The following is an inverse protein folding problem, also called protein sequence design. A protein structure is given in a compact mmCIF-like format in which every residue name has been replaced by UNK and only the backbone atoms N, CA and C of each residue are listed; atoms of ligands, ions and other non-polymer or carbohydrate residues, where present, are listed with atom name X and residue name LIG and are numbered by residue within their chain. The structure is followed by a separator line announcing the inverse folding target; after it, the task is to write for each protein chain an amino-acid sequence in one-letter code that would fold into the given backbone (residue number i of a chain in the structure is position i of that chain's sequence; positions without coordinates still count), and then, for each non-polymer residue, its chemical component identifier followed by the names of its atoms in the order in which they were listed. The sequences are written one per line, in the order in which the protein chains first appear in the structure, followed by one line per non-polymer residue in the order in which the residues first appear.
data_IF_474010606730
#
_entry.id   IF_474010606730
#
_cell.length_a   1.000
_cell.length_b   1.000
_cell.length_c   1.000
_cell.angle_alpha   90.00
_cell.angle_beta   90.00
_cell.angle_gamma   90.00
#
_symmetry.space_group_name_H-M   'P 1'
#
loop_
_entity.id
_entity.type
_entity.pdbx_description
1 polymer ?
#
# COMPACT_ATOMS: atom_id res chain seq x y z
N UNK A 1 -25.43 -2.62 -4.90
CA UNK A 1 -25.04 -3.54 -5.88
C UNK A 1 -23.40 -3.50 -5.24
N UNK A 2 -22.59 -4.12 -5.13
CA UNK A 2 -21.05 -4.41 -5.19
C UNK A 2 -20.59 -4.25 -3.55
N UNK A 3 -21.30 -4.84 -2.80
CA UNK A 3 -20.73 -5.16 -1.39
C UNK A 3 -19.42 -5.66 -1.50
N UNK A 4 -18.37 -4.88 -0.59
CA UNK A 4 -16.84 -5.28 -0.27
C UNK A 4 -17.27 -6.23 0.98
N UNK A 5 -15.84 -7.04 0.66
CA UNK A 5 -15.21 -7.81 1.93
C UNK A 5 -14.02 -7.00 2.52
N UNK A 6 -14.23 -6.61 3.96
CA UNK A 6 -13.49 -5.76 4.70
C UNK A 6 -12.98 -6.65 5.88
N UNK A 7 -11.62 -7.22 5.59
CA UNK A 7 -10.90 -8.11 6.74
C UNK A 7 -9.65 -6.87 7.37
N UNK A 8 -9.95 -6.75 9.09
CA UNK A 8 -8.82 -6.10 9.67
C UNK A 8 -7.79 -6.92 9.64
N UNK A 9 -6.45 -6.02 9.27
CA UNK A 9 -4.78 -6.80 10.03
C UNK A 9 -4.92 -6.66 11.63
N UNK A 10 -3.82 -7.36 11.76
CA UNK A 10 -2.85 -7.56 12.91
C UNK A 10 -3.10 -6.07 13.66
N UNK A 11 -2.64 -4.85 12.35
CA UNK A 11 -2.25 -3.57 12.87
C UNK A 11 -3.33 -2.81 12.62
N UNK A 12 -3.95 -2.24 13.61
CA UNK A 12 -4.79 -1.31 13.56
C UNK A 12 -5.03 -0.65 12.79
N UNK A 13 -6.31 -0.60 12.01
CA UNK A 13 -6.01 0.33 11.02
C UNK A 13 -5.85 -0.07 9.44
N UNK A 14 -5.25 -1.06 9.24
CA UNK A 14 -5.24 -1.55 8.16
C UNK A 14 -5.95 -2.69 8.02
N UNK A 15 -6.69 -2.81 6.66
CA UNK A 15 -7.48 -3.42 6.04
C UNK A 15 -7.24 -4.12 4.77
N UNK A 16 -7.43 -5.28 4.45
CA UNK A 16 -7.66 -6.06 3.35
C UNK A 16 -9.36 -5.93 2.44
N UNK A 17 -8.87 -5.24 1.60
CA UNK A 17 -10.72 -5.29 1.24
C UNK A 17 -11.11 -6.08 -0.39
N UNK A 18 -11.82 -6.57 -0.31
CA UNK A 18 -11.90 -7.65 -1.48
C UNK A 18 -13.61 -7.21 -2.20
N UNK A 19 -13.35 -6.59 -3.47
CA UNK A 19 -14.91 -6.15 -4.14
C UNK A 19 -15.29 -7.49 -4.41
N UNK A 20 -16.67 -7.31 -4.87
CA UNK A 20 -17.41 -8.22 -5.10
C UNK A 20 -16.75 -8.82 -6.66
N UNK A 21 -16.12 -9.37 -7.00
CA UNK A 21 -16.23 -9.46 -9.29
C UNK A 21 -17.77 -10.19 -9.65
N UNK A 22 -18.22 -9.70 -10.62
CA UNK A 22 -19.23 -10.46 -11.07
C UNK A 22 -18.73 -10.88 -12.68
N UNK A 23 -19.07 -12.34 -13.01
CA UNK A 23 -17.87 -12.95 -14.29
C UNK A 23 -19.10 -13.27 -14.95
N UNK A 24 -18.98 -13.07 -16.27
CA UNK A 24 -19.95 -13.89 -17.72
C UNK A 24 -18.96 -14.46 -17.90
N UNK A 25 -19.70 -15.02 -19.66
CA UNK A 25 -18.99 -14.97 -20.52
C UNK A 25 -17.92 -14.01 -21.77
N UNK A 26 -18.45 -12.67 -20.90
CA UNK A 26 -17.37 -11.57 -21.67
C UNK A 26 -16.69 -11.17 -20.68
N UNK A 27 -16.24 -11.52 -19.44
CA UNK A 27 -15.18 -11.14 -18.41
C UNK A 27 -15.66 -10.87 -17.51
N UNK A 28 -15.36 -9.79 -17.01
CA UNK A 28 -15.93 -9.21 -15.52
C UNK A 28 -16.11 -7.90 -15.08
N UNK A 29 -16.74 -7.55 -14.30
CA UNK A 29 -17.67 -6.08 -13.98
C UNK A 29 -16.98 -6.23 -12.12
N UNK A 30 -16.27 -5.58 -11.12
CA UNK A 30 -16.45 -4.94 -10.37
C UNK A 30 -16.68 -3.26 -10.06
N UNK A 31 -17.42 -2.88 -8.76
CA UNK A 31 -16.83 -1.91 -8.25
C UNK A 31 -15.78 -2.02 -7.60
N UNK A 32 -14.57 -0.75 -7.95
CA UNK A 32 -13.05 -0.48 -7.40
C UNK A 32 -13.67 0.23 -5.81
N UNK A 33 -13.92 1.16 -5.86
CA UNK A 33 -14.53 1.90 -4.97
C UNK A 33 -15.97 2.49 -4.86
N UNK A 34 -16.66 2.46 -4.07
CA UNK A 34 -17.76 3.12 -3.63
C UNK A 34 -18.48 3.51 -2.21
N UNK A 35 -18.25 4.77 -2.20
CA UNK A 35 -17.91 5.65 -0.68
C UNK A 35 -19.34 4.57 0.15
N UNK A 36 -20.65 4.89 -0.45
CA UNK A 36 -21.59 4.00 0.38
C UNK A 36 -21.40 2.22 1.12
N UNK A 37 -20.95 1.81 0.27
CA UNK A 37 -20.41 0.49 0.45
C UNK A 37 -19.32 0.32 2.09
N UNK A 38 -18.48 1.24 1.57
CA UNK A 38 -17.10 1.82 2.83
C UNK A 38 -17.99 2.35 3.78
N UNK A 39 -18.64 2.98 3.94
CA UNK A 39 -19.17 4.24 4.98
C UNK A 39 -20.12 3.00 5.85
N UNK A 40 -20.80 1.98 5.40
CA UNK A 40 -21.73 0.43 5.41
C UNK A 40 -20.55 -0.14 6.51
N UNK A 41 -19.54 -0.19 5.65
CA UNK A 41 -18.23 -1.25 6.23
C UNK A 41 -17.80 -0.54 7.61
N UNK A 42 -17.76 0.38 8.05
CA UNK A 42 -17.20 1.87 8.94
C UNK A 42 -15.83 2.48 8.46
N UNK A 43 -15.74 2.52 7.35
CA UNK A 43 -14.87 3.29 6.42
C UNK A 43 -14.92 4.78 5.86
N UNK A 44 -14.71 5.54 6.53
CA UNK A 44 -15.25 7.15 6.35
C UNK A 44 -14.55 8.16 5.47
N UNK A 45 -13.35 7.08 5.05
CA UNK A 45 -12.52 7.98 4.86
C UNK A 45 -12.81 9.17 3.31
N UNK A 46 -12.14 10.21 2.77
CA UNK A 46 -12.71 10.81 1.79
C UNK A 46 -11.27 10.12 0.81
N UNK A 47 -11.39 9.94 -0.46
CA UNK A 47 -10.47 10.24 -1.41
C UNK A 47 -10.41 11.31 -2.49
N UNK A 48 -9.22 12.11 -2.34
CA UNK A 48 -9.43 13.01 -3.38
C UNK A 48 -8.24 13.39 -4.52
N UNK A 49 -7.07 12.05 -4.47
CA UNK A 49 -6.26 12.15 -5.37
C UNK A 49 -6.09 10.40 -5.93
N UNK A 50 -6.41 10.99 -7.15
CA UNK A 50 -5.69 8.85 -7.77
C UNK A 50 -4.43 9.26 -8.74
N UNK A 51 -3.50 7.85 -8.21
CA UNK A 51 -2.68 7.78 -8.84
C UNK A 51 -2.58 6.18 -9.44
N UNK A 52 -1.25 6.43 -10.75
CA UNK A 52 -1.41 5.15 -11.53
C UNK A 52 0.47 5.02 -12.03
N UNK A 53 1.03 4.00 -11.40
CA UNK A 53 2.17 4.03 -11.90
C UNK A 53 2.43 2.31 -12.44
N UNK A 54 3.44 2.27 -13.56
CA UNK A 54 3.49 0.99 -14.05
C UNK A 54 5.14 0.79 -13.64
N UNK A 55 5.48 -0.54 -13.04
CA UNK A 55 6.82 -0.94 -13.12
C UNK A 55 7.15 -2.31 -12.89
N UNK A 56 8.55 -2.81 -13.58
CA UNK A 56 9.11 -3.81 -13.76
C UNK A 56 9.63 -4.99 -12.78
N UNK A 57 9.71 -5.77 -13.02
CA UNK A 57 9.96 -6.85 -11.82
C UNK A 57 11.28 -6.51 -10.78
N UNK A 58 11.06 -7.01 -9.55
CA UNK A 58 12.54 -6.59 -9.12
C UNK A 58 12.26 -4.85 -8.40
N UNK A 59 10.96 -4.03 -8.99
CA UNK A 59 10.94 -2.19 -8.98
C UNK A 59 10.81 -2.85 -7.15
N UNK A 60 11.35 -2.15 -6.38
CA UNK A 60 10.69 -1.75 -4.83
C UNK A 60 11.15 -0.53 -5.13
N UNK A 61 9.55 0.03 -4.49
CA UNK A 61 9.14 1.45 -4.29
C UNK A 61 9.16 1.83 -2.53
N UNK A 62 9.67 2.55 -2.01
CA UNK A 62 9.24 3.07 -0.71
C UNK A 62 10.90 3.05 0.13
N UNK A 63 10.24 2.90 1.95
CA UNK A 63 9.01 3.00 2.01
C UNK A 63 8.74 4.56 2.81
N UNK A 64 7.20 4.93 2.10
CA UNK A 64 7.38 6.68 2.06
C UNK A 64 6.33 7.24 2.82
N UNK A 65 5.78 8.64 3.22
CA UNK A 65 5.02 8.79 3.76
C UNK A 65 4.95 10.45 3.37
N UNK A 66 3.74 11.35 4.08
CA UNK A 66 4.30 12.60 4.19
C UNK A 66 3.96 13.06 5.53
N UNK A 67 4.47 13.90 5.78
CA UNK A 67 4.78 14.32 7.08
C UNK A 67 3.86 15.22 7.39
N UNK A 68 3.49 16.24 7.44
CA UNK A 68 2.84 17.08 7.74
C UNK A 68 1.21 16.88 6.97
N UNK A 69 1.08 16.52 5.90
CA UNK A 69 -0.17 16.31 5.14
C UNK A 69 0.05 14.82 5.03
N UNK A 70 -0.28 13.93 5.72
CA UNK A 70 -0.25 12.25 5.78
C UNK A 70 -1.61 11.45 4.65
N UNK A 71 -1.23 11.50 4.09
CA UNK A 71 -2.15 10.17 2.89
C UNK A 71 -2.23 8.55 3.91
N UNK A 72 -4.03 9.34 3.75
CA UNK A 72 -4.19 7.33 3.71
C UNK A 72 -4.24 6.68 2.09
N UNK A 73 -4.11 5.56 2.03
CA UNK A 73 -3.95 4.81 0.65
C UNK A 73 -5.08 4.01 0.56
N UNK A 74 -5.63 4.04 -0.35
CA UNK A 74 -6.63 3.04 -1.09
C UNK A 74 -5.87 2.14 -2.24
N UNK A 75 -4.75 1.00 -1.81
CA UNK A 75 -3.96 0.03 -3.27
C UNK A 75 -4.50 -1.23 -3.68
N UNK A 76 -3.99 -1.00 -4.97
CA UNK A 76 -4.68 -2.41 -5.58
C UNK A 76 -3.27 -2.74 -6.72
N UNK A 77 -3.42 -3.61 -7.20
CA UNK A 77 -2.45 -4.11 -8.59
C UNK A 77 -3.57 -4.20 -9.46
N UNK A 78 -3.51 -3.38 -10.79
CA UNK A 78 -4.27 -3.38 -11.87
C UNK A 78 -3.79 -4.63 -13.30
N UNK A 79 -2.38 -4.67 -13.12
CA UNK A 79 -1.93 -5.70 -13.95
C UNK A 79 -0.88 -6.33 -13.24
N UNK A 80 -0.47 -7.47 -13.10
CA UNK A 80 0.41 -7.96 -12.21
C UNK A 80 0.68 -8.37 -10.77
N UNK A 81 1.28 -8.65 -10.30
CA UNK A 81 1.50 -9.09 -8.51
C UNK A 81 2.68 -8.11 -7.84
N UNK A 82 2.08 -7.77 -6.63
CA UNK A 82 3.18 -7.08 -6.05
C UNK A 82 3.27 -7.54 -4.52
N UNK A 83 3.99 -7.48 -3.80
CA UNK A 83 3.89 -7.41 -2.40
C UNK A 83 3.84 -6.12 -1.80
N UNK A 84 2.73 -5.64 -1.13
CA UNK A 84 2.58 -4.30 0.22
C UNK A 84 3.20 -4.47 0.96
N UNK A 85 3.42 -3.43 1.83
CA UNK A 85 4.12 -3.27 2.67
C UNK A 85 3.69 -2.41 3.48
N UNK A 86 2.96 -2.24 4.84
CA UNK A 86 2.66 -0.90 5.68
C UNK A 86 3.69 -0.99 7.15
N UNK A 87 4.12 0.01 7.45
CA UNK A 87 4.88 0.07 8.78
C UNK A 87 4.43 1.04 9.59
N UNK A 88 3.90 0.57 10.92
CA UNK A 88 3.58 1.57 11.73
C UNK A 88 3.98 2.63 12.20
N UNK A 89 4.38 3.63 12.00
CA UNK A 89 4.69 5.12 12.50
C UNK A 89 4.16 5.75 13.61
N UNK A 90 2.92 4.98 14.14
CA UNK A 90 2.33 6.51 15.23
C UNK A 90 2.94 6.24 16.91
N UNK A 91 3.49 6.97 17.16
CA UNK A 91 3.75 6.51 18.22
C UNK A 91 3.32 6.19 19.37
N UNK A 92 2.13 6.19 19.71
CA UNK A 92 0.61 6.03 20.60
C UNK A 92 0.07 4.65 20.25
N UNK A 93 0.32 3.88 19.17
CA UNK A 93 0.19 2.81 18.79
C UNK A 93 0.86 1.54 19.70
N UNK A 94 0.33 0.39 20.17
CA UNK A 94 0.90 -0.55 20.74
C UNK A 94 1.59 -1.71 19.81
N UNK A 95 1.45 -0.81 18.52
CA UNK A 95 1.97 -1.70 16.87
C UNK A 95 2.75 -0.69 16.79
N UNK A 96 3.53 0.01 16.86
CA UNK A 96 4.63 0.90 16.67
C UNK A 96 6.14 0.46 16.62
N UNK A 97 6.55 0.44 15.08
CA UNK A 97 7.28 -0.42 14.95
C UNK A 97 7.19 -1.73 13.96
N UNK A 98 5.80 -2.35 13.76
CA UNK A 98 5.51 -3.59 13.55
C UNK A 98 4.52 -2.94 11.86
N UNK A 99 5.28 -3.89 11.35
CA UNK A 99 4.73 -4.19 9.94
C UNK A 99 3.85 -4.84 9.08
N UNK A 100 3.19 -5.39 8.45
CA UNK A 100 2.10 -6.18 8.03
C UNK A 100 2.75 -6.01 6.04
N UNK A 101 2.37 -7.24 5.44
CA UNK A 101 2.83 -7.51 4.08
C UNK A 101 1.53 -8.31 3.47
N UNK A 102 1.21 -7.84 2.29
CA UNK A 102 -0.22 -8.73 1.29
C UNK A 102 -0.06 -8.53 -0.04
N UNK A 103 0.24 -9.94 -0.92
CA UNK A 103 -0.16 -9.77 -2.11
C UNK A 103 -0.96 -9.32 -2.81
N UNK A 104 -1.12 -8.41 -3.23
CA UNK A 104 -1.85 -8.26 -4.44
C UNK A 104 -1.53 -8.34 -5.98
N UNK A 105 -2.67 -8.63 -6.09
CA UNK A 105 -2.48 -9.12 -7.73
C UNK A 105 -3.98 -8.87 -8.57
N UNK A 106 -4.02 -8.61 -10.02
CA UNK A 106 -4.42 -8.37 -10.89
C UNK A 106 -5.72 -9.59 -11.00
N UNK A 107 -5.44 -10.68 -10.52
CA UNK A 107 -6.16 -11.65 -10.31
C UNK A 107 -6.90 -12.08 -9.49
N UNK A 108 -6.07 -11.28 -7.87
CA UNK A 108 -7.10 -11.53 -6.39
C UNK A 108 -7.66 -10.73 -6.15
N UNK A 109 -7.81 -9.24 -7.12
CA UNK A 109 -8.52 -8.37 -6.65
C UNK A 109 -8.72 -7.96 -5.26
N UNK A 110 -7.31 -8.17 -4.68
CA UNK A 110 -7.47 -7.68 -3.85
C UNK A 110 -7.07 -6.03 -3.04
N UNK A 111 -7.48 -5.43 -2.51
CA UNK A 111 -6.76 -3.98 -2.26
C UNK A 111 -6.63 -3.91 -0.75
N UNK A 112 -5.89 -2.91 -0.30
CA UNK A 112 -5.12 -2.67 0.81
C UNK A 112 -5.16 -1.55 1.47
N UNK A 113 -5.77 -0.78 2.10
CA UNK A 113 -6.35 0.21 2.70
C UNK A 113 -4.92 0.56 4.42
N UNK A 114 -4.26 1.53 3.88
CA UNK A 114 -3.33 1.78 4.87
C UNK A 114 -3.53 3.24 5.34
N UNK A 115 -4.10 3.63 6.50
CA UNK A 115 -4.26 5.02 6.80
C UNK A 115 -3.44 5.53 7.02
N UNK A 116 -3.60 6.98 7.48
CA UNK A 116 -2.34 8.21 7.82
C UNK A 116 -1.40 7.22 9.34
N UNK A 117 0.24 8.18 9.21
CA UNK A 117 0.97 7.69 10.19
C UNK A 117 1.58 6.16 9.81
N UNK A 118 1.73 5.61 8.27
CA UNK A 118 2.50 4.40 8.00
C UNK A 118 3.67 4.94 7.21
N UNK A 119 4.04 3.90 7.09
CA UNK A 119 5.63 4.05 5.84
C UNK A 119 4.99 3.11 5.04
N UNK A 120 4.99 3.31 3.11
CA UNK A 120 4.16 2.38 2.57
C UNK A 120 5.78 2.40 1.72
N UNK A 121 5.30 0.77 0.88
CA UNK A 121 6.29 0.81 -0.44
C UNK A 121 5.56 -0.69 -1.15
N UNK A 122 6.00 -0.83 -1.75
CA UNK A 122 5.84 -2.25 -2.56
C UNK A 122 6.83 -3.08 -3.58
N UNK A 123 6.98 -4.29 -3.72
CA UNK A 123 8.29 -5.08 -4.69
C UNK A 123 7.12 -5.68 -5.71
N UNK A 124 7.64 -5.41 -6.40
CA UNK A 124 7.01 -6.22 -7.96
C UNK A 124 7.92 -7.28 -8.02
N UNK A 125 6.75 -8.22 -8.26
CA UNK A 125 6.84 -10.13 -7.92
C UNK A 125 6.63 -9.96 -9.80
N UNK A 126 5.41 -10.02 -10.09
CA UNK A 126 5.80 -10.49 -12.12
C UNK A 126 6.38 -9.58 -12.87
N UNK A 127 6.70 -9.72 -13.94
CA UNK A 127 7.47 -9.27 -15.52
C UNK A 127 6.99 -7.89 -15.27
N UNK A 128 5.55 -7.33 -15.05
CA UNK A 128 5.32 -6.32 -14.68
C UNK A 128 4.27 -6.29 -14.04
N UNK A 129 4.25 -4.59 -13.42
CA UNK A 129 2.86 -4.19 -12.33
C UNK A 129 2.34 -3.12 -12.73
N UNK A 130 1.04 -2.86 -12.72
CA UNK A 130 0.22 -1.88 -12.90
C UNK A 130 -0.02 -1.45 -11.44
N UNK A 131 0.11 -0.24 -10.78
CA UNK A 131 -0.42 -0.42 -9.49
C UNK A 131 -1.24 1.09 -9.04
N UNK A 132 -2.76 1.54 -8.76
CA UNK A 132 -3.57 2.28 -8.86
C UNK A 132 -3.67 2.58 -7.42
N UNK A 133 -3.75 3.68 -6.73
CA UNK A 133 -4.07 4.05 -5.65
C UNK A 133 -4.61 5.20 -4.95
N UNK A 134 -5.62 5.45 -4.54
CA UNK A 134 -6.89 6.57 -4.22
C UNK A 134 -5.91 7.17 -2.71
N UNK A 135 -6.05 8.64 -2.62
CA UNK A 135 -5.40 9.35 -1.51
C UNK A 135 -5.95 10.44 -1.03
N UNK A 136 -6.29 10.34 0.48
CA UNK A 136 -6.95 10.98 1.45
C UNK A 136 -6.36 12.14 1.19
N UNK A 137 -5.39 12.75 1.10
CA UNK A 137 -4.57 13.58 0.72
C UNK A 137 -3.91 14.16 -0.48
N UNK A 138 -3.46 15.78 -0.65
CA UNK A 138 -3.08 15.54 -2.37
C UNK A 138 -1.67 15.20 -1.87
N UNK A 139 -0.84 15.14 -2.75
CA UNK A 139 0.77 15.34 -2.74
C UNK A 139 1.35 16.44 -2.62
N UNK A 140 2.30 16.81 -1.75
CA UNK A 140 3.28 18.03 -1.19
C UNK A 140 4.77 17.54 -1.41
N UNK A 141 4.72 18.19 -2.55
CA UNK A 141 6.27 17.75 -3.14
C UNK A 141 7.74 17.62 -2.21
N UNK A 142 7.20 18.82 -1.40
CA UNK A 142 8.06 19.45 -0.49
C UNK A 142 8.21 18.64 1.20
N UNK A 143 7.12 17.70 1.54
CA UNK A 143 6.58 17.06 2.68
C UNK A 143 6.90 15.29 2.68
N UNK A 144 7.27 15.22 1.76
CA UNK A 144 7.69 13.94 1.26
C UNK A 144 8.49 13.31 2.94
N UNK A 145 8.50 11.90 3.37
CA UNK A 145 9.71 11.33 4.01
C UNK A 145 9.20 10.17 4.17
N UNK A 146 10.75 9.38 4.63
CA UNK A 146 10.34 8.05 4.31
C UNK A 146 11.60 7.32 5.32
N UNK A 147 11.67 5.72 5.00
CA UNK A 147 12.71 5.19 6.18
C UNK A 147 12.85 4.44 5.05
N UNK A 148 13.97 3.51 5.46
CA UNK A 148 14.83 2.51 4.43
C UNK A 148 13.93 1.43 4.77
N UNK A 149 14.30 0.93 3.24
CA UNK A 149 13.26 -0.58 2.89
C UNK A 149 13.59 -1.97 3.52
N UNK A 150 15.19 -1.91 4.01
CA UNK A 150 15.80 -3.20 4.68
C UNK A 150 16.42 -2.69 5.82
N UNK A 151 15.70 -1.84 6.56
CA UNK A 151 16.21 -1.32 8.11
C UNK A 151 15.65 -2.78 8.77
N UNK A 152 16.90 -3.21 9.60
CA UNK A 152 17.15 -4.40 10.31
C UNK A 152 16.04 -4.61 11.64
N UNK A 153 15.81 -3.45 12.07
CA UNK A 153 14.86 -3.19 13.27
C UNK A 153 13.75 -3.47 13.03
N UNK A 154 13.35 -2.98 12.21
CA UNK A 154 11.69 -3.26 11.40
C UNK A 154 11.34 -4.88 10.81
N UNK A 155 12.99 -5.17 9.72
CA UNK A 155 12.79 -7.05 9.95
C UNK A 155 12.08 -7.14 8.73
N UNK A 156 11.37 -5.87 7.78
CA UNK A 156 10.22 -6.71 6.97
C UNK A 156 10.67 -7.68 5.79
N UNK A 157 10.13 -8.89 6.11
CA UNK A 157 10.57 -9.73 4.89
C UNK A 157 10.13 -9.82 3.45
N UNK A 158 11.01 -9.02 2.92
CA UNK A 158 10.76 -8.90 1.40
C UNK A 158 10.78 -10.45 0.68
N UNK A 159 9.46 -10.99 -0.03
CA UNK A 159 9.94 -12.45 -0.92
C UNK A 159 10.69 -12.06 -2.23
N UNK A 160 12.09 -11.58 -1.49
CA UNK A 160 13.09 -11.52 -2.58
C UNK A 160 13.25 -12.92 -3.25
N UNK A 161 13.20 -13.62 -4.41
CA UNK A 161 13.42 -14.54 -4.71
C UNK A 161 15.29 -14.65 -5.16
N UNK A 162 15.66 -15.92 -5.19
CA UNK A 162 16.79 -16.33 -5.21
C UNK A 162 17.67 -15.54 -6.93
N UNK A 163 18.13 -14.75 -7.19
CA UNK A 163 18.34 -14.55 -8.81
C UNK A 163 17.73 -12.82 -8.90
N UNK A 164 16.84 -12.78 -8.19
CA UNK A 164 16.24 -11.16 -8.31
C UNK A 164 17.07 -10.11 -8.01
N UNK A 165 17.07 -9.42 -9.29
CA UNK A 165 17.69 -7.86 -9.09
C UNK A 165 17.12 -6.95 -8.65
N UNK A 166 17.10 -6.45 -8.01
CA UNK A 166 16.44 -4.88 -6.93
C UNK A 166 16.65 -4.30 -7.76
N UNK A 167 15.57 -3.30 -8.09
CA UNK A 167 15.62 -2.03 -8.72
C UNK A 167 14.81 -0.57 -7.88
N UNK A 168 16.28 -0.01 -7.39
CA UNK A 168 15.60 0.69 -6.19
C UNK A 168 16.24 2.16 -6.88
N UNK A 169 15.35 3.06 -6.81
CA UNK A 169 15.69 5.08 -6.96
C UNK A 169 16.70 5.50 -6.28
N UNK A 170 17.43 6.09 -6.58
CA UNK A 170 18.42 6.62 -6.23
C UNK A 170 17.99 7.66 -4.69
N UNK A 171 16.83 8.00 -4.56
CA UNK A 171 15.99 8.47 -3.85
C UNK A 171 15.70 7.68 -2.74
N UNK A 172 15.43 6.43 -2.60
CA UNK A 172 14.70 5.37 -1.77
C UNK A 172 16.16 4.84 -0.54
N UNK A 173 17.13 4.80 -1.84
CA UNK A 173 18.54 4.53 -1.37
C UNK A 173 18.74 5.11 -0.39
N UNK A 174 18.33 6.42 0.02
CA UNK A 174 18.60 7.50 0.41
C UNK A 174 18.53 7.56 1.77
N UNK A 175 16.82 7.14 2.16
CA UNK A 175 16.28 7.28 3.28
C UNK A 175 17.03 6.45 4.59
N UNK A 176 16.85 7.54 5.78
CA UNK A 176 17.41 6.61 7.10
C UNK A 176 16.83 5.77 7.70
N UNK A 177 16.99 4.89 8.88
CA UNK A 177 16.66 3.47 9.16
C UNK A 177 15.33 4.26 9.64
N UNK A 178 14.73 3.59 10.86
CA UNK A 178 13.39 3.65 11.32
C UNK A 178 13.63 4.81 12.67
N UNK A 179 14.96 4.46 13.00
CA UNK A 179 15.00 5.66 14.06
C UNK A 179 14.92 7.18 13.73
N UNK A 180 15.53 7.38 12.61
CA UNK A 180 15.30 8.62 12.10
C UNK A 180 14.12 9.07 11.47
N UNK A 181 13.05 7.78 11.19
CA UNK A 181 11.80 8.40 10.29
C UNK A 181 11.28 9.24 11.22
N UNK A 182 10.11 9.92 10.64
CA UNK A 182 9.40 10.86 10.97
C UNK A 182 7.95 10.15 11.94
N UNK A 183 7.74 10.53 13.56
CA UNK A 183 6.58 9.97 14.13
C UNK A 183 5.61 11.09 14.17
N UNK A 184 4.60 9.88 14.13
CA UNK A 184 2.99 10.89 14.26
C UNK A 184 2.72 10.45 15.72
#
# INVERSE_FOLDING_TARGET
MGKIKVTPCDIKGLYVIEPTVFKDERGYFMETYNQNDFHEAGLDMVFVQDNQSMSVKGVLRGLHYQKQYPQGKLVRAVRGTVFDVAVDLRTGSETYGKWFGVVLSAENKKQFYIPEGFAHGFLVLSDEAEFAYKCTDFYHSGDEGGMAWNDPEIGVEWPIEEGMELIISEKDQKWGGFRDAFKF
#
